data_IF_927119732873
#
_entry.id   IF_927119732873
#
_cell.length_a   1.000
_cell.length_b   1.000
_cell.length_c   1.000
_cell.angle_alpha   90.00
_cell.angle_beta   90.00
_cell.angle_gamma   90.00
#
_symmetry.space_group_name_H-M   'P 1'
#
loop_
_entity.id
_entity.type
_entity.pdbx_description
1 polymer ?
#
# COMPACT_ATOMS: atom_id res chain seq x y z
N UNK A 1 8.40 -6.19 -25.58
CA UNK A 1 6.98 -5.99 -24.57
C UNK A 1 7.74 -5.46 -22.96
N UNK A 2 6.91 -4.53 -22.65
CA UNK A 2 7.66 -4.00 -21.38
C UNK A 2 6.34 -5.20 -20.72
N UNK A 3 7.02 -5.38 -19.29
CA UNK A 3 6.59 -6.47 -18.43
C UNK A 3 5.32 -5.93 -17.77
N UNK A 4 3.96 -6.37 -17.67
CA UNK A 4 2.83 -5.85 -17.38
C UNK A 4 2.83 -6.21 -15.89
N UNK A 5 4.23 -5.06 -14.81
CA UNK A 5 4.07 -4.56 -13.69
C UNK A 5 2.56 -5.25 -13.11
N UNK A 6 2.78 -6.21 -12.34
CA UNK A 6 1.35 -6.12 -11.29
C UNK A 6 0.97 -5.39 -10.96
N UNK A 7 0.38 -4.61 -11.38
CA UNK A 7 -0.40 -3.26 -10.78
C UNK A 7 -0.83 -3.27 -9.03
N UNK A 8 -1.25 -4.59 -9.10
CA UNK A 8 -2.20 -5.18 -7.73
C UNK A 8 -1.11 -5.83 -7.06
N UNK A 9 -0.82 -5.81 -5.88
CA UNK A 9 -0.70 -6.82 -4.86
C UNK A 9 -1.38 -7.23 -4.13
N UNK A 10 -0.89 -8.60 -3.66
CA UNK A 10 -1.92 -8.69 -2.64
C UNK A 10 -1.33 -8.29 -1.32
N UNK A 11 -1.93 -8.89 -0.05
CA UNK A 11 -1.77 -8.37 1.39
C UNK A 11 -0.14 -9.09 1.99
N UNK A 12 0.55 -10.27 1.04
CA UNK A 12 1.54 -11.07 0.85
C UNK A 12 2.73 -10.11 0.19
N UNK A 13 2.25 -9.66 -0.92
CA UNK A 13 3.39 -9.41 -1.89
C UNK A 13 3.35 -7.99 -1.39
N UNK A 14 2.63 -7.18 -0.62
CA UNK A 14 2.88 -6.03 -0.16
C UNK A 14 4.05 -5.98 1.22
N UNK A 15 3.41 -7.16 2.13
CA UNK A 15 4.14 -7.42 2.90
C UNK A 15 5.48 -7.56 2.81
N UNK A 16 6.09 -8.63 1.42
CA UNK A 16 7.28 -8.86 0.95
C UNK A 16 8.18 -7.69 0.09
N UNK A 17 7.54 -6.71 -0.71
CA UNK A 17 7.65 -5.22 -1.29
C UNK A 17 8.09 -4.08 -0.49
N UNK A 18 7.04 -4.29 0.39
CA UNK A 18 6.97 -2.71 1.36
C UNK A 18 7.19 -2.93 2.49
N UNK A 19 7.47 -4.60 3.46
CA UNK A 19 7.96 -4.64 4.62
C UNK A 19 6.47 -4.53 5.50
N UNK A 20 5.27 -4.05 5.29
CA UNK A 20 4.17 -4.06 5.31
C UNK A 20 3.41 -5.00 6.53
N UNK A 21 3.10 -5.18 7.85
CA UNK A 21 3.19 -6.30 8.24
C UNK A 21 1.94 -6.39 8.27
N UNK A 22 1.39 -7.72 7.91
CA UNK A 22 -0.24 -8.08 7.70
C UNK A 22 -1.38 -7.59 8.85
N UNK A 23 -0.88 -7.58 10.08
CA UNK A 23 -1.57 -6.92 11.66
C UNK A 23 -1.89 -5.43 11.14
N UNK A 24 -0.59 -4.98 10.79
CA UNK A 24 -0.82 -3.55 10.40
C UNK A 24 -1.74 -2.97 9.45
N UNK A 25 -1.58 -3.72 8.41
CA UNK A 25 -2.69 -3.84 6.99
C UNK A 25 -3.80 -3.97 7.57
N UNK A 26 -3.92 -4.68 8.63
CA UNK A 26 -5.51 -5.03 9.19
C UNK A 26 -5.99 -3.78 9.74
N UNK A 27 -5.34 -3.68 10.75
CA UNK A 27 -5.76 -2.45 11.39
C UNK A 27 -5.66 -0.64 10.87
N UNK A 28 -4.81 -0.52 9.38
CA UNK A 28 -4.99 0.08 8.72
C UNK A 28 -6.00 0.16 7.36
N UNK A 29 -6.47 -0.73 7.36
CA UNK A 29 -7.63 -1.20 6.46
C UNK A 29 -8.93 -0.99 7.18
N UNK A 30 -9.22 -1.16 8.31
CA UNK A 30 -10.18 -0.89 9.42
C UNK A 30 -10.29 0.28 9.55
N UNK A 31 -8.90 1.37 9.82
CA UNK A 31 -9.35 2.89 9.78
C UNK A 31 -9.24 3.54 8.65
N UNK A 32 -9.86 2.57 7.43
CA UNK A 32 -9.58 3.06 5.99
C UNK A 32 -8.37 4.39 5.42
N UNK A 33 -7.15 4.20 6.63
CA UNK A 33 -6.02 4.63 6.27
C UNK A 33 -5.36 4.52 5.04
N UNK A 34 -5.17 3.12 4.74
CA UNK A 34 -4.26 2.94 3.52
C UNK A 34 -5.09 2.45 2.51
N UNK A 35 -4.98 3.02 0.86
CA UNK A 35 -5.33 3.03 -0.15
C UNK A 35 -5.65 1.05 -0.24
N UNK A 36 -7.13 0.51 -0.74
CA UNK A 36 -7.07 -0.77 -1.42
C UNK A 36 -8.27 -1.05 -1.88
N UNK A 37 -8.13 -2.16 -2.90
CA UNK A 37 -9.15 -2.15 -3.41
C UNK A 37 -9.65 -3.90 -3.26
N UNK A 38 -11.10 -3.70 -2.71
CA UNK A 38 -11.88 -4.84 -2.70
C UNK A 38 -12.79 -5.23 -3.83
N UNK A 39 -11.79 -6.49 -4.68
CA UNK A 39 -12.90 -7.08 -5.25
C UNK A 39 -13.27 -8.10 -4.79
N UNK A 40 -14.55 -8.29 -4.15
CA UNK A 40 -15.60 -9.52 -4.26
C UNK A 40 -15.06 -9.54 -2.16
N UNK A 41 -14.32 -10.84 -1.97
CA UNK A 41 -14.07 -11.37 -0.98
C UNK A 41 -12.29 -11.08 -0.89
N UNK A 42 -11.92 -10.76 -2.04
CA UNK A 42 -9.92 -10.69 -1.83
C UNK A 42 -9.81 -9.03 -1.67
N UNK A 43 -8.84 -8.97 -0.96
CA UNK A 43 -8.15 -7.18 -0.72
C UNK A 43 -6.54 -7.28 -1.65
N UNK A 44 -6.90 -6.09 -2.42
CA UNK A 44 -5.47 -6.04 -3.04
C UNK A 44 -5.36 -4.65 -3.10
N UNK A 45 -3.81 -4.07 -3.76
CA UNK A 45 -3.18 -3.05 -3.11
C UNK A 45 -2.79 -2.31 -4.65
N UNK A 46 -3.14 -1.26 -5.54
CA UNK A 46 -2.76 -0.58 -6.33
C UNK A 46 -1.18 -0.08 -6.11
N UNK A 47 -0.78 -0.65 -6.39
CA UNK A 47 0.99 0.06 -5.94
C UNK A 47 1.02 1.40 -6.91
N UNK A 48 0.91 1.92 -7.29
CA UNK A 48 0.29 3.62 -7.81
C UNK A 48 -0.19 4.04 -6.81
N UNK A 49 -1.35 3.50 -6.02
CA UNK A 49 -1.76 4.49 -4.98
C UNK A 49 -1.29 4.19 -3.66
N UNK A 50 -0.39 2.72 -3.82
CA UNK A 50 0.37 2.56 -2.58
C UNK A 50 1.56 3.87 -2.42
N UNK A 51 2.17 3.49 -3.69
CA UNK A 51 3.49 4.86 -3.90
C UNK A 51 2.49 6.38 -3.42
N UNK A 52 1.39 6.77 -4.46
CA UNK A 52 1.12 8.14 -3.80
C UNK A 52 0.20 8.35 -2.72
N UNK A 53 0.24 7.49 -1.99
CA UNK A 53 0.15 7.37 -0.82
C UNK A 53 1.18 7.58 0.02
N UNK A 54 2.12 6.63 0.12
CA UNK A 54 3.68 7.09 0.41
C UNK A 54 4.05 8.10 0.62
N UNK A 55 3.75 8.98 -1.29
CA UNK A 55 4.41 9.84 -1.21
C UNK A 55 3.48 11.67 -0.12
N UNK A 56 2.59 11.52 -0.29
CA UNK A 56 1.38 11.91 0.20
C UNK A 56 1.51 11.62 1.71
N UNK A 57 1.69 10.78 2.39
CA UNK A 57 1.74 10.51 4.22
C UNK A 57 3.35 10.21 4.38
N UNK A 58 4.18 10.42 3.41
CA UNK A 58 5.57 10.64 3.83
C UNK A 58 6.12 11.82 3.96
N UNK A 59 5.67 11.54 6.10
CA UNK A 59 6.24 13.15 6.62
C UNK A 59 7.74 13.05 6.36
N UNK A 60 8.18 13.47 5.32
CA UNK A 60 9.80 14.48 5.04
C UNK A 60 9.34 14.99 6.58
N UNK A 61 10.21 14.77 7.10
CA UNK A 61 10.55 15.54 8.48
C UNK A 61 11.61 16.53 7.63
N UNK A 62 10.41 17.93 7.62
CA UNK A 62 10.66 19.09 7.35
C UNK A 62 11.27 19.13 8.89
N UNK A 63 12.42 18.89 9.01
CA UNK A 63 13.66 19.90 9.71
C UNK A 63 13.56 20.67 9.33
N UNK A 64 12.81 21.94 9.62
CA UNK A 64 12.68 22.96 9.94
C UNK A 64 13.61 23.35 11.17
N UNK A 65 15.28 23.37 10.07
CA UNK A 65 15.97 24.33 11.14
C UNK A 65 17.03 24.77 10.62
#
# INVERSE_FOLDING_TARGET
>A
MSPSQKRFLTPDELLEEYGFGKKWQDKMRSKKLIPYKKLGGYVRYDRLEIDVWIEKHSVVSEESA
#
